data_IF_107638579261
#
_entry.id   IF_107638579261
#
_cell.length_a   1.000
_cell.length_b   1.000
_cell.length_c   1.000
_cell.angle_alpha   90.00
_cell.angle_beta   90.00
_cell.angle_gamma   90.00
#
_symmetry.space_group_name_H-M   'P 1'
#
loop_
_entity.id
_entity.type
_entity.pdbx_description
1 polymer ?
#
# COMPACT_ATOMS: atom_id res chain seq x y z
N UNK A 1 33.89 -20.58 13.29
CA UNK A 1 32.90 -19.36 13.17
C UNK A 1 32.98 -19.28 11.70
N UNK A 2 31.13 -19.40 11.20
CA UNK A 2 30.71 -19.53 10.08
C UNK A 2 29.84 -20.13 9.69
N UNK A 3 28.57 -19.87 9.85
CA UNK A 3 27.58 -20.28 9.67
C UNK A 3 26.07 -19.35 10.16
N UNK A 4 25.64 -18.27 9.46
CA UNK A 4 24.55 -17.61 9.90
C UNK A 4 23.98 -16.71 8.54
N UNK A 5 24.96 -16.45 7.41
CA UNK A 5 24.62 -15.19 6.41
C UNK A 5 23.89 -15.80 5.10
N UNK A 6 23.97 -17.06 5.01
CA UNK A 6 23.07 -17.61 4.20
C UNK A 6 21.79 -18.17 4.39
N UNK A 7 21.23 -18.90 5.08
CA UNK A 7 20.05 -18.71 6.22
C UNK A 7 19.16 -17.83 6.35
N UNK A 8 19.87 -16.76 6.89
CA UNK A 8 18.96 -15.66 6.82
C UNK A 8 18.46 -14.55 5.68
N UNK A 9 19.22 -14.74 4.67
CA UNK A 9 18.79 -14.64 3.12
C UNK A 9 17.57 -15.68 2.78
N UNK A 10 18.05 -16.56 2.56
CA UNK A 10 16.46 -17.86 2.28
C UNK A 10 15.66 -17.46 3.20
N UNK A 11 15.62 -17.00 4.24
CA UNK A 11 14.57 -17.21 5.34
C UNK A 11 13.95 -15.85 4.91
N UNK A 12 14.65 -14.89 4.96
CA UNK A 12 14.07 -13.05 3.72
C UNK A 12 13.53 -13.69 2.68
N UNK A 13 13.80 -14.47 1.69
CA UNK A 13 13.33 -15.01 0.60
C UNK A 13 12.42 -15.89 0.46
N UNK A 14 11.99 -16.67 1.41
CA UNK A 14 11.04 -17.23 2.12
C UNK A 14 9.40 -16.62 2.52
N UNK A 15 9.79 -15.71 3.17
CA UNK A 15 9.07 -14.65 3.81
C UNK A 15 8.54 -13.68 3.40
N UNK A 16 9.27 -13.12 2.07
CA UNK A 16 8.97 -11.98 0.94
C UNK A 16 8.25 -13.15 -0.08
N UNK A 17 8.53 -14.57 -0.15
CA UNK A 17 8.00 -15.13 -1.21
C UNK A 17 6.76 -15.65 -0.53
N UNK A 18 6.31 -15.95 0.86
CA UNK A 18 5.39 -16.07 1.27
C UNK A 18 4.00 -14.49 1.49
N UNK A 19 4.58 -13.50 0.98
CA UNK A 19 4.09 -12.33 1.54
C UNK A 19 4.33 -11.97 0.07
N UNK A 20 4.50 -12.48 -1.03
CA UNK A 20 4.54 -11.86 -2.19
C UNK A 20 3.43 -13.24 -2.88
N UNK A 21 3.62 -14.43 -2.39
CA UNK A 21 2.22 -14.84 -2.72
C UNK A 21 1.64 -14.49 -1.95
N UNK A 22 0.91 -13.88 -0.99
CA UNK A 22 -0.34 -12.93 -0.46
C UNK A 22 -0.84 -12.16 -1.30
N UNK A 23 0.75 -11.24 -1.97
CA UNK A 23 0.99 -9.72 -2.36
C UNK A 23 0.31 -10.01 -3.89
N UNK A 24 0.31 -11.15 -4.37
CA UNK A 24 0.23 -11.26 -5.64
C UNK A 24 -1.74 -11.61 -5.48
N UNK A 25 -1.72 -12.61 -4.40
CA UNK A 25 -3.72 -12.55 -4.48
C UNK A 25 -4.37 -11.22 -3.71
N UNK A 26 -3.45 -10.19 -3.02
CA UNK A 26 -4.06 -9.06 -2.57
C UNK A 26 -4.24 -8.45 -4.46
N UNK A 27 -3.06 -8.08 -5.05
CA UNK A 27 -3.22 -7.96 -6.50
C UNK A 27 -4.18 -8.45 -7.25
N UNK A 28 -4.32 -9.95 -7.35
CA UNK A 28 -5.51 -10.10 -7.76
C UNK A 28 -6.88 -9.77 -7.27
N UNK A 29 -6.65 -9.90 -6.00
CA UNK A 29 -7.96 -9.09 -5.50
C UNK A 29 -8.39 -7.76 -6.22
N UNK A 30 -7.17 -6.98 -5.71
CA UNK A 30 -7.34 -5.54 -6.72
C UNK A 30 -7.90 -5.53 -7.64
N UNK A 31 -7.49 -6.51 -8.53
CA UNK A 31 -7.25 -6.43 -10.33
C UNK A 31 -8.89 -7.18 -10.29
N UNK A 32 -9.58 -7.82 -9.86
CA UNK A 32 -10.64 -8.97 -9.49
C UNK A 32 -11.72 -7.89 -9.07
N UNK A 33 -11.25 -6.60 -8.46
CA UNK A 33 -12.10 -5.67 -8.01
C UNK A 33 -12.36 -4.69 -8.85
N UNK A 34 -11.28 -4.79 -9.65
CA UNK A 34 -11.19 -3.84 -10.92
C UNK A 34 -12.00 -4.37 -12.11
N UNK A 35 -12.76 -5.77 -12.35
CA UNK A 35 -12.72 -6.55 -13.23
C UNK A 35 -14.33 -5.97 -13.55
N UNK A 36 -14.49 -6.50 -11.65
CA UNK A 36 -16.24 -6.75 -11.44
C UNK A 36 -16.56 -5.73 -10.82
N UNK A 37 -15.70 -4.42 -10.27
CA UNK A 37 -16.96 -3.34 -10.18
C UNK A 37 -16.62 -1.81 -10.62
N UNK A 38 -16.94 -1.30 -10.93
CA UNK A 38 -17.08 0.03 -11.56
C UNK A 38 -16.83 1.23 -10.37
N UNK A 39 -15.40 1.36 -10.36
CA UNK A 39 -14.79 2.19 -9.30
C UNK A 39 -15.66 3.78 -9.15
N UNK A 40 -16.64 3.98 -9.96
CA UNK A 40 -17.63 5.12 -9.91
C UNK A 40 -18.98 4.25 -8.98
N UNK A 41 -19.42 3.37 -8.56
CA UNK A 41 -20.29 2.71 -7.58
C UNK A 41 -19.29 2.92 -6.54
N UNK A 42 -17.91 2.65 -6.26
CA UNK A 42 -17.21 2.27 -4.93
C UNK A 42 -17.17 3.67 -4.48
N UNK A 43 -16.44 4.78 -5.28
CA UNK A 43 -16.27 6.11 -4.75
C UNK A 43 -16.80 7.41 -4.71
N UNK A 44 -17.01 8.07 -3.69
CA UNK A 44 -17.57 9.14 -4.23
C UNK A 44 -16.68 10.35 -5.11
N UNK A 45 -17.42 11.13 -5.56
CA UNK A 45 -16.65 12.40 -6.57
C UNK A 45 -14.78 13.15 -5.01
N UNK A 46 -15.56 13.40 -3.48
CA UNK A 46 -14.79 13.63 -2.96
C UNK A 46 -13.55 12.62 -2.38
N UNK A 47 -13.66 11.58 -2.52
CA UNK A 47 -12.71 10.50 -2.26
C UNK A 47 -11.86 10.37 -3.56
N UNK A 48 -12.34 10.31 -4.84
CA UNK A 48 -11.57 10.26 -6.04
C UNK A 48 -10.71 11.91 -5.93
N UNK A 49 -11.06 12.67 -5.45
CA UNK A 49 -10.50 14.45 -5.43
C UNK A 49 -9.58 14.36 -4.41
N UNK A 50 -9.65 13.82 -3.32
CA UNK A 50 -8.53 13.27 -2.37
C UNK A 50 -7.59 12.63 -3.08
N UNK A 51 -7.85 11.52 -3.49
CA UNK A 51 -6.96 10.53 -4.07
C UNK A 51 -6.16 11.16 -5.02
N UNK A 52 -6.91 12.12 -6.18
CA UNK A 52 -5.89 12.54 -7.18
C UNK A 52 -5.20 13.14 -6.70
N UNK A 53 -5.56 14.03 -5.82
CA UNK A 53 -4.73 15.44 -5.05
C UNK A 53 -3.33 14.83 -4.40
N UNK A 54 -3.59 13.62 -3.94
CA UNK A 54 -2.76 12.96 -2.98
C UNK A 54 -1.18 12.68 -4.33
N UNK A 55 -1.83 12.11 -5.51
CA UNK A 55 -1.07 11.54 -6.27
C UNK A 55 -0.25 12.39 -6.93
N UNK A 56 -0.92 13.66 -7.62
CA UNK A 56 -0.50 14.65 -7.70
C UNK A 56 0.78 15.37 -6.78
N UNK A 57 0.45 15.42 -5.32
CA UNK A 57 1.17 15.79 -4.31
C UNK A 57 2.48 15.23 -4.22
N UNK A 58 2.47 13.99 -4.50
CA UNK A 58 3.25 13.10 -4.56
C UNK A 58 4.23 13.11 -5.44
N UNK A 59 4.33 13.47 -6.98
CA UNK A 59 4.75 13.81 -7.66
C UNK A 59 5.87 14.72 -7.53
N UNK A 60 4.86 15.71 -7.04
CA UNK A 60 5.42 16.90 -6.73
C UNK A 60 6.87 17.05 -5.94
N UNK A 61 6.34 16.32 -4.20
CA UNK A 61 7.58 16.16 -3.64
C UNK A 61 8.75 15.32 -4.34
N UNK A 62 8.01 14.63 -4.98
CA UNK A 62 9.54 13.50 -5.56
C UNK A 62 10.05 13.92 -6.86
N UNK A 63 9.69 15.01 -7.24
CA UNK A 63 10.24 15.93 -8.32
C UNK A 63 10.13 15.04 -9.60
N UNK A 64 9.04 14.21 -9.65
CA UNK A 64 9.61 12.99 -10.81
C UNK A 64 9.14 13.73 -12.34
N UNK A 65 9.80 13.61 -13.39
CA UNK A 65 8.90 13.82 -14.45
C UNK A 65 7.97 13.34 -15.70
N UNK A 66 7.72 12.61 -14.97
CA UNK A 66 6.44 11.82 -15.35
C UNK A 66 5.35 10.80 -14.51
N UNK A 67 4.20 11.74 -14.27
CA UNK A 67 3.27 11.06 -12.96
C UNK A 67 1.67 10.85 -14.02
N UNK A 68 1.88 10.25 -14.71
CA UNK A 68 0.24 10.17 -15.45
C UNK A 68 0.06 8.20 -15.15
N UNK A 69 -1.13 8.41 -14.02
CA UNK A 69 -1.63 7.32 -14.12
C UNK A 69 -3.01 7.61 -13.86
N UNK A 70 -3.85 6.35 -14.61
CA UNK A 70 -5.78 6.79 -14.85
C UNK A 70 -6.00 7.13 -13.20
N UNK A 71 -6.78 7.37 -12.77
CA UNK A 71 -7.54 7.38 -11.54
C UNK A 71 -7.98 6.35 -11.01
N UNK A 72 -8.37 5.46 -11.80
CA UNK A 72 -8.76 4.26 -11.83
C UNK A 72 -7.56 2.90 -11.37
N UNK A 73 -6.49 3.38 -11.57
CA UNK A 73 -5.29 2.05 -11.35
C UNK A 73 -5.21 2.59 -10.51
N UNK A 74 -4.56 3.79 -9.77
CA UNK A 74 -4.48 4.15 -8.58
C UNK A 74 -5.39 3.93 -7.31
N UNK A 75 -6.44 4.44 -8.07
CA UNK A 75 -7.30 3.90 -6.79
C UNK A 75 -7.78 2.73 -6.40
N UNK A 76 -7.04 1.26 -7.47
CA UNK A 76 -7.36 0.05 -7.07
C UNK A 76 -6.35 0.16 -6.36
N UNK A 77 -4.95 0.26 -6.32
CA UNK A 77 -3.71 -0.51 -5.85
C UNK A 77 -3.78 0.37 -4.26
N UNK A 78 -4.82 1.89 -3.93
CA UNK A 78 -4.74 1.99 -2.33
C UNK A 78 -6.13 0.77 -1.99
N UNK A 79 -6.76 0.67 -2.32
CA UNK A 79 -7.52 0.11 -1.94
C UNK A 79 -7.32 -1.02 -1.69
N UNK A 80 -6.63 -2.00 -2.69
CA UNK A 80 -6.16 -3.21 -2.46
C UNK A 80 -5.23 -3.18 -1.41
N UNK A 81 -4.07 -2.44 -1.63
CA UNK A 81 -3.45 -2.64 -0.39
C UNK A 81 -4.13 -1.83 1.56
N UNK A 82 -4.89 -1.02 1.35
CA UNK A 82 -5.72 -1.06 2.48
C UNK A 82 -6.01 -2.24 3.09
N UNK A 83 -6.87 -2.91 2.03
CA UNK A 83 -7.64 -4.29 2.83
C UNK A 83 -6.51 -5.39 2.83
N UNK A 84 -5.30 -5.11 2.17
CA UNK A 84 -4.50 -6.31 2.46
C UNK A 84 -4.04 -5.88 4.00
N UNK A 85 -3.90 -4.70 4.25
CA UNK A 85 -2.84 -4.42 5.37
C UNK A 85 -4.00 -4.46 6.50
N UNK A 86 -5.33 -4.22 6.36
CA UNK A 86 -6.19 -4.71 7.17
C UNK A 86 -6.54 -6.05 7.61
N UNK A 87 -6.35 -7.33 6.77
CA UNK A 87 -6.38 -8.50 6.65
C UNK A 87 -5.21 -9.00 7.25
N UNK A 88 -3.83 -8.37 7.02
CA UNK A 88 -2.60 -8.73 7.97
C UNK A 88 -2.96 -8.28 9.33
N UNK A 89 -3.72 -7.57 9.66
CA UNK A 89 -4.10 -6.68 10.92
C UNK A 89 -4.53 -7.72 12.19
N UNK A 90 -5.32 -8.35 11.29
CA UNK A 90 -6.52 -9.15 11.83
C UNK A 90 -6.32 -10.84 11.61
N UNK A 91 -5.42 -11.21 10.78
CA UNK A 91 -4.27 -12.59 10.75
C UNK A 91 -3.74 -12.38 11.97
N UNK A 92 -2.44 -11.27 12.24
CA UNK A 92 -1.42 -11.70 12.54
C UNK A 92 -1.73 -11.13 14.08
N UNK A 93 -2.91 -10.39 14.59
CA UNK A 93 -3.70 -10.28 15.62
C UNK A 93 -4.08 -11.83 16.28
N UNK A 94 -4.10 -13.19 14.94
CA UNK A 94 -4.60 -13.98 15.85
C UNK A 94 -3.63 -15.32 15.65
N UNK A 95 -2.61 -15.08 14.58
CA UNK A 95 -1.48 -16.37 14.48
C UNK A 95 0.00 -16.14 14.34
N UNK A 96 0.36 -15.22 14.58
CA UNK A 96 1.76 -14.73 14.45
C UNK A 96 1.89 -13.94 16.19
N UNK A 97 1.88 -14.63 16.87
CA UNK A 97 1.92 -14.69 18.38
C UNK A 97 3.97 -14.85 18.67
N UNK A 98 3.87 -15.12 17.72
CA UNK A 98 5.93 -15.27 17.88
C UNK A 98 6.16 -14.34 16.38
N UNK A 99 6.56 -12.65 16.95
CA UNK A 99 7.24 -11.67 16.55
C UNK A 99 8.72 -12.10 15.68
N UNK A 100 9.05 -12.96 14.61
CA UNK A 100 10.11 -13.12 14.31
C UNK A 100 10.65 -11.89 13.21
N UNK A 101 11.33 -11.69 14.11
CA UNK A 101 12.23 -10.22 12.92
C UNK A 101 12.88 -10.89 12.15
N UNK A 102 13.11 -10.89 10.56
CA UNK A 102 14.04 -11.51 9.68
C UNK A 102 15.14 -10.28 10.00
N UNK A 103 16.45 -10.81 10.35
CA UNK A 103 17.36 -9.91 10.07
C UNK A 103 17.50 -8.68 11.07
N UNK A 104 16.08 -8.56 11.70
CA UNK A 104 15.93 -7.34 12.57
C UNK A 104 14.85 -6.52 11.82
N UNK A 105 14.29 -7.02 10.89
CA UNK A 105 13.42 -5.92 10.42
C UNK A 105 11.71 -6.76 11.02
N UNK A 106 10.99 -5.79 11.61
CA UNK A 106 9.79 -6.30 12.02
C UNK A 106 8.81 -6.77 10.70
N UNK A 107 7.78 -7.78 10.69
CA UNK A 107 6.88 -8.33 10.54
C UNK A 107 5.96 -7.13 9.98
N UNK A 108 5.48 -6.01 10.41
CA UNK A 108 5.25 -5.00 10.00
C UNK A 108 5.96 -4.08 9.05
N UNK A 109 7.00 -3.78 9.04
CA UNK A 109 8.01 -3.45 8.13
C UNK A 109 7.94 -4.17 6.51
N UNK A 110 8.24 -5.76 6.99
CA UNK A 110 8.18 -6.81 5.78
C UNK A 110 6.93 -6.80 4.88
N UNK A 111 5.63 -6.46 5.52
CA UNK A 111 4.58 -6.37 4.50
C UNK A 111 4.52 -5.34 3.87
N UNK A 112 5.18 -3.91 4.21
CA UNK A 112 5.59 -2.74 3.07
C UNK A 112 6.77 -3.10 2.30
N UNK A 113 7.91 -3.72 2.80
CA UNK A 113 8.24 -4.25 1.92
C UNK A 113 8.15 -4.56 0.64
N UNK A 114 7.24 -5.87 1.03
CA UNK A 114 7.10 -6.68 -0.01
C UNK A 114 5.83 -6.25 -0.86
N UNK A 115 5.30 -5.15 -0.19
CA UNK A 115 4.37 -4.40 -1.60
C UNK A 115 5.33 -3.58 -2.41
N UNK A 116 6.42 -2.83 -1.65
CA UNK A 116 7.13 -2.22 -2.79
C UNK A 116 8.28 -2.70 -3.83
N UNK A 117 8.74 -3.83 -3.33
CA UNK A 117 9.36 -4.69 -4.17
C UNK A 117 8.52 -5.50 -5.19
N UNK A 118 7.27 -6.14 -5.13
CA UNK A 118 6.73 -5.95 -6.23
C UNK A 118 6.43 -5.05 -7.23
N UNK A 119 6.95 -3.27 -6.93
CA UNK A 119 6.90 -2.83 -7.94
C UNK A 119 8.63 -2.38 -8.54
N UNK A 120 9.44 -3.35 -8.43
CA UNK A 120 10.58 -2.53 -8.31
C UNK A 120 11.08 -3.26 -9.85
N UNK A 121 10.68 -4.13 -10.40
CA UNK A 121 11.31 -4.88 -11.72
C UNK A 121 10.85 -3.78 -12.81
N UNK A 122 9.73 -2.57 -12.56
CA UNK A 122 9.24 -1.98 -13.42
C UNK A 122 9.62 -0.93 -13.67
N UNK A 123 10.15 -0.27 -12.99
CA UNK A 123 11.25 1.22 -12.85
C UNK A 123 11.46 1.44 -14.22
N UNK A 124 10.94 2.50 -14.98
CA UNK A 124 11.02 3.92 -13.90
C UNK A 124 9.67 4.02 -14.14
N UNK A 125 9.39 5.69 -13.25
CA UNK A 125 8.21 6.50 -13.33
C UNK A 125 6.73 6.13 -14.32
N UNK A 126 5.64 5.91 -13.45
CA UNK A 126 5.42 7.11 -12.13
C UNK A 126 4.96 5.73 -11.57
N UNK A 127 5.55 4.41 -11.00
CA UNK A 127 5.21 3.29 -10.21
C UNK A 127 6.06 3.55 -9.13
N UNK A 128 7.29 4.15 -9.05
CA UNK A 128 7.77 4.42 -8.12
C UNK A 128 6.81 5.63 -7.05
N UNK A 129 6.15 6.38 -7.43
CA UNK A 129 5.04 7.73 -7.20
C UNK A 129 3.96 6.26 -6.64
N UNK A 130 3.28 5.61 -6.76
CA UNK A 130 2.50 4.81 -7.31
C UNK A 130 2.47 4.25 -5.52
N UNK A 131 3.97 3.54 -5.55
CA UNK A 131 4.13 2.77 -4.25
C UNK A 131 4.03 3.87 -3.40
N UNK A 132 5.14 4.64 -3.46
CA UNK A 132 4.70 5.58 -1.85
C UNK A 132 3.91 6.46 -1.33
N UNK A 133 2.69 6.82 -2.84
CA UNK A 133 1.88 7.34 -2.31
C UNK A 133 0.91 6.45 -2.07
N UNK A 134 0.94 5.56 -2.38
CA UNK A 134 -0.46 4.40 -1.83
C UNK A 134 0.01 3.96 -0.19
N UNK A 135 1.73 3.60 0.24
CA UNK A 135 1.91 3.83 1.13
C UNK A 135 1.96 4.95 2.37
N UNK A 136 2.04 5.68 1.63
CA UNK A 136 1.64 7.09 2.14
C UNK A 136 0.05 7.22 3.45
N UNK A 137 -0.84 6.74 2.39
CA UNK A 137 -2.20 6.68 3.01
C UNK A 137 -2.34 5.65 4.14
N UNK A 138 -1.10 4.65 4.70
CA UNK A 138 -1.78 3.92 5.76
C UNK A 138 -1.20 4.88 6.98
N UNK A 139 -2.40 5.49 7.64
CA UNK A 139 -1.59 6.06 8.71
C UNK A 139 -0.71 5.21 9.75
N UNK A 140 -0.50 4.38 9.63
CA UNK A 140 0.19 3.28 10.80
C UNK A 140 1.80 2.77 9.93
N UNK A 141 1.98 3.22 8.53
CA UNK A 141 3.16 3.37 7.97
C UNK A 141 4.03 4.44 8.79
N UNK A 142 3.68 6.04 9.15
CA UNK A 142 4.50 6.80 10.18
C UNK A 142 5.60 6.48 11.33
N UNK A 143 4.36 5.68 11.84
CA UNK A 143 4.88 4.98 13.22
C UNK A 143 5.72 3.62 13.19
N UNK A 144 4.98 2.62 12.18
CA UNK A 144 5.81 1.38 11.86
C UNK A 144 7.61 2.02 11.33
N UNK A 145 7.59 3.09 10.72
CA UNK A 145 8.80 3.14 10.32
C UNK A 145 9.42 4.40 11.01
N UNK A 146 8.67 4.95 12.06
CA UNK A 146 9.37 6.26 12.74
C UNK A 146 9.83 7.58 12.23
N UNK A 147 8.74 7.81 11.21
CA UNK A 147 8.83 9.09 10.13
C UNK A 147 9.18 9.93 11.06
N UNK A 148 10.15 10.85 10.67
CA UNK A 148 9.65 12.38 10.74
C UNK A 148 9.03 13.10 10.17
N UNK A 149 8.49 14.30 11.04
CA UNK A 149 6.97 14.98 10.82
C UNK A 149 7.39 15.72 8.69
N UNK A 150 8.42 15.88 8.90
CA UNK A 150 9.24 16.65 7.80
C UNK A 150 9.63 16.18 6.31
N UNK A 151 9.31 14.09 6.60
CA UNK A 151 9.71 13.18 5.26
C UNK A 151 8.80 13.03 4.66
N UNK A 152 9.65 13.29 3.30
CA UNK A 152 8.77 13.46 2.09
C UNK A 152 7.43 12.05 2.23
N UNK A 153 7.49 11.24 2.74
CA UNK A 153 6.03 10.47 2.50
C UNK A 153 5.26 10.59 3.72
N UNK A 154 5.66 11.39 5.07
CA UNK A 154 4.70 11.97 5.82
C UNK A 154 3.99 13.37 5.10
N UNK A 155 4.79 14.01 4.29
CA UNK A 155 4.41 15.57 3.85
C UNK A 155 3.83 15.20 2.62
N UNK A 156 3.83 14.16 2.28
CA UNK A 156 2.76 13.24 0.84
C UNK A 156 1.28 13.47 1.06
N UNK A 157 1.47 12.75 2.44
CA UNK A 157 -0.23 13.13 2.72
C UNK A 157 -0.44 13.68 4.00
N UNK A 158 -0.94 14.71 2.99
CA UNK A 158 -1.77 15.99 4.16
C UNK A 158 -2.98 15.77 4.54
N UNK A 159 -4.23 14.62 3.82
CA UNK A 159 -4.95 14.47 4.36
C UNK A 159 -4.93 12.97 3.73
N UNK A 160 -5.66 12.23 5.22
CA UNK A 160 -6.04 11.11 4.53
C UNK A 160 -7.08 10.76 4.13
N UNK A 161 -7.15 10.04 2.53
CA UNK A 161 -8.50 9.69 2.17
C UNK A 161 -9.33 8.66 2.48
N UNK A 162 -10.36 8.68 2.96
CA UNK A 162 -11.20 8.04 3.31
C UNK A 162 -11.99 7.19 2.35
N UNK A 163 -11.53 5.79 1.76
CA UNK A 163 -11.97 4.97 1.13
C UNK A 163 -12.75 4.14 1.30
N UNK A 164 -13.42 3.50 2.69
CA UNK A 164 -14.30 2.96 2.44
C UNK A 164 -14.24 3.09 4.57
N UNK A 165 -15.75 2.52 5.15
CA UNK A 165 -16.24 2.75 6.52
C UNK A 165 -16.75 3.85 6.59
N UNK A 166 -17.76 3.84 8.00
CA UNK A 166 -18.91 4.89 8.22
C UNK A 166 -18.84 6.32 8.09
N UNK A 167 -17.10 6.69 8.15
CA UNK A 167 -16.71 8.18 7.59
C UNK A 167 -16.80 8.80 5.99
N UNK A 168 -16.53 6.97 5.14
CA UNK A 168 -16.67 6.94 3.73
C UNK A 168 -17.88 7.98 3.01
N UNK A 169 -18.00 9.42 2.28
CA UNK A 169 -18.47 10.04 2.12
C UNK A 169 -19.68 9.35 1.13
N UNK A 170 -21.39 9.44 1.89
CA UNK A 170 -22.44 8.69 1.17
C UNK A 170 -22.99 9.18 0.17
N UNK A 171 -22.60 9.84 -0.47
CA UNK A 171 -22.82 9.99 -2.33
C UNK A 171 -23.15 9.06 -2.72
N UNK A 172 -23.98 8.22 -2.19
CA UNK A 172 -24.50 6.77 -2.82
C UNK A 172 -25.24 7.57 -3.55
N UNK A 173 -24.83 7.18 -5.24
CA UNK A 173 -26.12 7.28 -6.39
C UNK A 173 -26.96 6.28 -5.75
N UNK A 174 -28.51 6.75 -5.26
CA UNK A 174 -29.44 5.62 -5.17
C UNK A 174 -29.20 5.16 -6.55
N UNK A 175 -29.10 3.83 -6.41
CA UNK A 175 -29.45 2.65 -7.44
C UNK A 175 -31.03 2.30 -7.42
N UNK A 176 -31.80 2.30 -8.22
CA UNK A 176 -33.03 1.75 -8.10
C UNK A 176 -33.39 0.68 -8.42
#
# INVERSE_FOLDING_TARGET
MGSNFGTKITDFYWAAEKLENDAEFMAFVGASLLAQFDINLIFSNVTKDCIQRQFANSCDIFKESFCHVPESQFSADLIGFRIAYDLYKIKSSKIYSEKQSISGISQEKLFFYAFAIGWCEQNPAPQNIRVNAVISQIPEFRKIFECRDDSPMVTTNREQCVVFGRDASTLKKTFF
#
